data_IF_363581606510
#
_entry.id   IF_363581606510
#
_cell.length_a   1.000
_cell.length_b   1.000
_cell.length_c   1.000
_cell.angle_alpha   90.00
_cell.angle_beta   90.00
_cell.angle_gamma   90.00
#
_symmetry.space_group_name_H-M   'P 1'
#
loop_
_entity.id
_entity.type
_entity.pdbx_description
1 polymer ?
#
# COMPACT_ATOMS: atom_id res chain seq x y z
N UNK A 1 -38.37 6.80 20.20
CA UNK A 1 -37.62 5.34 18.90
C UNK A 1 -36.52 5.52 18.18
N UNK A 2 -35.67 4.17 18.58
CA UNK A 2 -34.14 4.43 17.63
C UNK A 2 -34.53 3.99 16.10
N UNK A 3 -33.97 4.85 15.10
CA UNK A 3 -34.06 4.18 14.18
C UNK A 3 -32.77 3.40 13.80
N UNK A 4 -33.14 2.00 13.42
CA UNK A 4 -32.48 1.35 13.24
C UNK A 4 -32.44 1.40 11.37
N UNK A 5 -31.67 2.44 10.65
CA UNK A 5 -31.26 1.85 9.37
C UNK A 5 -30.37 1.15 8.81
N UNK A 6 -30.49 -0.09 9.11
CA UNK A 6 -29.97 -1.38 9.08
C UNK A 6 -30.53 -1.72 7.64
N UNK A 7 -29.81 -0.82 6.41
CA UNK A 7 -28.88 -1.46 5.09
C UNK A 7 -28.10 -1.86 5.41
N UNK A 8 -28.14 -2.85 6.23
CA UNK A 8 -26.43 -3.72 5.98
C UNK A 8 -26.53 -4.22 4.33
N UNK A 9 -25.52 -3.31 3.55
CA UNK A 9 -24.93 -3.93 2.40
C UNK A 9 -24.04 -5.19 2.71
N UNK A 10 -24.80 -6.31 2.66
CA UNK A 10 -24.90 -7.57 2.51
C UNK A 10 -24.10 -7.89 1.33
N UNK A 11 -22.62 -8.04 1.30
CA UNK A 11 -21.88 -8.55 -0.13
C UNK A 11 -22.76 -9.64 -0.49
N UNK A 12 -23.41 -9.70 -1.82
CA UNK A 12 -23.91 -10.98 -2.39
C UNK A 12 -23.10 -12.06 -2.13
N UNK A 13 -23.50 -13.31 -2.24
CA UNK A 13 -22.49 -14.48 -1.90
C UNK A 13 -22.20 -14.53 -3.36
N UNK A 14 -20.73 -14.42 -3.41
CA UNK A 14 -20.28 -14.74 -4.75
C UNK A 14 -20.14 -15.98 -5.54
N UNK A 15 -20.01 -16.25 -6.54
CA UNK A 15 -19.84 -17.49 -7.11
C UNK A 15 -19.17 -18.91 -6.54
N UNK A 16 -18.08 -17.95 -6.50
CA UNK A 16 -16.72 -18.59 -5.34
C UNK A 16 -17.27 -19.52 -3.71
N UNK A 17 -18.17 -18.37 -3.56
CA UNK A 17 -18.95 -19.09 -2.32
C UNK A 17 -19.92 -20.16 -2.27
N UNK A 18 -20.40 -20.33 -3.80
CA UNK A 18 -21.41 -21.63 -3.41
C UNK A 18 -20.54 -22.70 -4.23
N UNK A 19 -19.73 -22.45 -5.32
CA UNK A 19 -19.15 -23.55 -5.72
C UNK A 19 -17.29 -23.47 -5.18
N UNK A 20 -17.15 -23.44 -4.17
CA UNK A 20 -15.31 -23.72 -4.05
C UNK A 20 -14.42 -24.03 -4.40
N UNK A 21 -14.40 -25.17 -5.29
CA UNK A 21 -13.83 -26.29 -5.66
C UNK A 21 -13.12 -25.43 -7.25
N UNK A 22 -14.31 -24.51 -7.52
CA UNK A 22 -14.45 -24.42 -9.10
C UNK A 22 -13.41 -23.55 -9.29
N UNK A 23 -12.45 -23.62 -10.36
CA UNK A 23 -10.77 -22.98 -10.59
C UNK A 23 -11.23 -21.38 -10.80
N UNK A 24 -10.46 -20.74 -9.95
CA UNK A 24 -10.54 -19.55 -10.03
C UNK A 24 -9.17 -18.68 -10.65
N UNK A 25 -10.22 -17.59 -11.96
CA UNK A 25 -9.16 -17.01 -12.96
C UNK A 25 -8.87 -15.96 -12.57
N UNK A 26 -9.40 -15.55 -11.37
CA UNK A 26 -9.07 -14.07 -11.02
C UNK A 26 -7.90 -13.63 -10.84
N UNK A 27 -6.82 -14.44 -10.28
CA UNK A 27 -5.00 -14.23 -10.74
C UNK A 27 -4.80 -13.65 -12.05
N UNK A 28 -5.33 -13.81 -13.00
CA UNK A 28 -5.18 -13.94 -14.49
C UNK A 28 -5.33 -12.36 -15.09
N UNK A 29 -6.17 -11.85 -14.21
CA UNK A 29 -6.77 -10.33 -14.58
C UNK A 29 -6.47 -9.33 -13.09
N UNK A 30 -5.70 -9.60 -12.57
CA UNK A 30 -4.90 -8.70 -12.05
C UNK A 30 -3.53 -7.75 -12.41
N UNK A 31 -3.67 -6.68 -12.42
CA UNK A 31 -2.88 -5.66 -12.29
C UNK A 31 -2.78 -5.43 -13.85
N UNK A 32 -3.78 -5.40 -14.82
CA UNK A 32 -4.62 -4.85 -15.88
C UNK A 32 -4.10 -3.88 -16.01
N UNK A 33 -4.01 -3.29 -17.06
CA UNK A 33 -3.51 -1.85 -17.27
C UNK A 33 -4.28 -0.78 -16.98
N UNK A 34 -5.45 -1.29 -17.61
CA UNK A 34 -6.82 -0.03 -17.31
C UNK A 34 -7.17 0.54 -15.95
N UNK A 35 -6.84 -0.13 -14.90
CA UNK A 35 -6.27 -0.48 -13.67
C UNK A 35 -5.15 0.34 -13.04
N UNK A 36 -4.33 0.88 -13.47
CA UNK A 36 -3.34 1.47 -13.71
C UNK A 36 -3.68 3.07 -13.75
N UNK A 37 -3.05 3.92 -12.45
CA UNK A 37 -3.50 5.22 -12.67
C UNK A 37 -2.28 6.03 -13.09
N UNK A 38 -1.03 5.66 -13.64
CA UNK A 38 -0.24 6.16 -14.15
C UNK A 38 -0.16 6.36 -15.73
N UNK A 39 -1.47 5.49 -16.67
CA UNK A 39 -1.07 5.24 -17.60
C UNK A 39 -0.69 4.61 -18.28
N UNK A 40 -0.86 4.45 -19.68
CA UNK A 40 -0.39 3.27 -20.14
C UNK A 40 1.43 3.58 -20.66
N UNK A 41 1.70 4.60 -21.16
CA UNK A 41 3.02 5.02 -21.65
C UNK A 41 4.22 5.60 -20.36
N UNK A 42 3.30 5.24 -19.42
CA UNK A 42 4.26 5.86 -17.56
C UNK A 42 5.47 4.80 -17.80
N UNK A 43 7.17 5.48 -17.74
CA UNK A 43 7.83 4.37 -17.69
C UNK A 43 8.62 4.46 -15.98
N UNK A 44 8.55 3.48 -15.07
CA UNK A 44 8.94 3.79 -13.93
C UNK A 44 10.59 3.60 -13.96
N UNK A 45 11.15 2.78 -14.82
CA UNK A 45 12.80 2.87 -14.85
C UNK A 45 13.46 4.33 -15.30
N UNK A 46 12.63 4.93 -16.28
CA UNK A 46 12.97 5.90 -17.37
C UNK A 46 13.15 7.06 -16.16
N UNK A 47 11.81 7.20 -15.21
CA UNK A 47 11.34 8.17 -14.42
C UNK A 47 12.58 8.09 -13.00
N UNK A 48 12.65 7.20 -12.55
CA UNK A 48 13.35 6.78 -11.38
C UNK A 48 15.29 6.88 -11.63
N UNK A 49 15.39 7.26 -13.08
CA UNK A 49 16.48 7.28 -13.41
C UNK A 49 16.84 8.80 -13.47
N UNK A 50 16.12 9.69 -13.54
CA UNK A 50 15.89 10.87 -13.58
C UNK A 50 16.19 11.61 -11.82
N UNK A 51 15.75 10.86 -11.14
CA UNK A 51 15.54 10.96 -9.40
C UNK A 51 16.63 11.80 -9.08
N UNK A 52 16.51 13.06 -8.64
CA UNK A 52 17.48 13.12 -7.27
C UNK A 52 17.75 12.59 -5.81
N UNK A 53 18.67 11.20 -5.96
CA UNK A 53 18.42 10.29 -5.24
C UNK A 53 19.59 10.97 -3.57
N UNK A 54 19.98 12.45 -4.09
CA UNK A 54 20.74 12.35 -3.10
C UNK A 54 19.87 13.41 -2.08
N UNK A 55 19.13 14.23 -2.91
CA UNK A 55 18.25 14.79 -2.12
C UNK A 55 16.97 13.90 -1.68
N UNK A 56 16.42 13.03 -1.90
CA UNK A 56 16.12 11.76 -1.52
C UNK A 56 16.26 11.49 -0.33
N UNK A 57 17.73 11.18 -0.09
CA UNK A 57 18.48 10.45 0.49
C UNK A 57 18.17 11.59 1.98
N UNK A 58 18.90 12.85 1.87
CA UNK A 58 19.05 13.69 2.97
C UNK A 58 17.29 14.19 3.42
N UNK A 59 16.19 14.30 2.94
CA UNK A 59 14.73 14.45 3.17
C UNK A 59 14.43 13.20 3.88
N UNK A 60 14.67 11.58 3.91
CA UNK A 60 14.28 10.57 4.01
C UNK A 60 15.37 10.96 5.95
N UNK A 61 16.48 11.48 5.52
CA UNK A 61 17.44 11.22 7.21
C UNK A 61 16.63 12.62 7.85
N UNK A 62 16.51 13.65 7.35
CA UNK A 62 15.74 14.74 8.29
C UNK A 62 14.24 14.24 8.84
N UNK A 63 13.39 13.27 8.05
CA UNK A 63 12.22 12.86 8.21
C UNK A 63 12.46 12.10 9.52
N UNK A 64 13.29 11.17 9.55
CA UNK A 64 13.90 10.36 10.63
C UNK A 64 13.80 11.16 12.01
N UNK A 65 14.44 11.61 11.78
CA UNK A 65 14.47 13.07 13.34
C UNK A 65 13.15 13.87 13.79
N UNK A 66 12.39 14.30 12.61
CA UNK A 66 11.36 15.17 12.43
C UNK A 66 10.11 14.80 13.09
N UNK A 67 9.70 14.65 13.95
CA UNK A 67 9.00 13.82 15.10
C UNK A 67 7.07 14.72 14.53
N UNK A 68 6.33 14.29 14.39
CA UNK A 68 5.05 14.13 13.82
C UNK A 68 4.12 14.13 15.28
N UNK A 69 3.19 15.02 15.73
CA UNK A 69 2.48 15.06 16.92
C UNK A 69 1.44 13.66 17.21
N UNK A 70 0.84 13.03 16.03
CA UNK A 70 -0.05 12.21 15.54
C UNK A 70 0.48 10.89 15.09
N UNK A 71 1.92 10.18 15.92
CA UNK A 71 2.62 9.85 16.05
C UNK A 71 4.47 10.04 16.15
N UNK A 72 4.14 10.20 17.19
CA UNK A 72 5.39 11.22 17.91
C UNK A 72 7.01 9.77 17.87
N UNK A 73 8.08 10.48 17.50
CA UNK A 73 9.29 9.46 17.37
C UNK A 73 9.55 8.74 18.92
N UNK A 74 9.73 7.38 18.46
CA UNK A 74 10.51 6.71 20.00
C UNK A 74 11.64 7.88 20.18
N UNK A 75 12.69 8.34 21.35
CA UNK A 75 13.86 8.64 21.64
C UNK A 75 13.88 9.69 20.52
N UNK A 76 13.08 10.51 19.94
CA UNK A 76 13.20 11.94 19.06
C UNK A 76 13.47 10.99 17.50
N UNK A 77 13.87 10.07 17.23
CA UNK A 77 14.31 9.05 16.13
C UNK A 77 13.62 8.08 15.29
N UNK A 78 12.92 8.04 14.25
CA UNK A 78 11.97 6.83 13.39
C UNK A 78 12.75 6.01 13.26
N UNK A 79 13.92 5.81 13.53
CA UNK A 79 15.48 5.40 13.03
C UNK A 79 14.73 3.72 12.67
N UNK A 80 14.51 3.19 14.23
CA UNK A 80 13.95 1.69 14.59
C UNK A 80 12.85 1.45 14.01
N UNK A 81 11.72 2.18 13.91
CA UNK A 81 10.88 2.17 12.97
C UNK A 81 10.56 1.79 11.64
N UNK A 82 11.67 2.73 10.89
CA UNK A 82 11.24 2.53 9.45
C UNK A 82 12.20 1.28 8.93
N UNK A 83 13.47 1.22 10.18
CA UNK A 83 14.23 -0.44 10.25
C UNK A 83 13.17 -1.98 9.99
N UNK A 84 12.36 -2.03 11.29
CA UNK A 84 11.03 -2.55 11.29
C UNK A 84 10.41 -2.76 10.02
N UNK A 85 10.06 -1.66 9.47
CA UNK A 85 9.54 -1.70 8.20
C UNK A 85 9.94 -1.87 7.15
N UNK A 86 10.81 -2.12 6.79
CA UNK A 86 11.39 -2.20 5.81
C UNK A 86 12.12 -4.05 6.11
N UNK A 87 12.19 -4.34 6.88
CA UNK A 87 12.09 -5.89 7.55
C UNK A 87 11.12 -6.50 7.19
N UNK A 88 9.88 -6.29 7.26
CA UNK A 88 8.57 -6.83 7.26
C UNK A 88 8.40 -6.87 5.93
N UNK A 89 8.30 -5.27 5.30
CA UNK A 89 7.99 -5.79 3.61
C UNK A 89 9.08 -6.95 3.18
N UNK A 90 10.10 -7.11 3.03
CA UNK A 90 10.94 -7.75 2.85
C UNK A 90 10.71 -9.46 3.33
N UNK A 91 10.61 -9.29 4.08
CA UNK A 91 10.69 -10.95 5.06
C UNK A 91 9.04 -11.22 4.87
N UNK A 92 8.56 -11.37 3.30
CA UNK A 92 7.40 -11.86 3.07
C UNK A 92 7.97 -12.80 1.95
N UNK A 93 9.09 -12.07 1.34
CA UNK A 93 9.74 -13.21 0.06
C UNK A 93 10.30 -14.93 0.76
#
# INVERSE_FOLDING_TARGET
MPVIESVARSTPKSTQAWWPASLDLTPLRQNERSTNPLGADFDYAAEFARLDLEALKADINQTLTTSQPWWPADYGNYGPFFVRMAWHSAGTY
#
